data_IF_968790951917
#
_entry.id   IF_968790951917
#
_cell.length_a   1.000
_cell.length_b   1.000
_cell.length_c   1.000
_cell.angle_alpha   90.00
_cell.angle_beta   90.00
_cell.angle_gamma   90.00
#
_symmetry.space_group_name_H-M   'P 1'
#
loop_
_entity.id
_entity.type
_entity.pdbx_description
1 polymer ?
#
# COMPACT_ATOMS: atom_id res chain seq x y z
N UNK A 1 -24.84 -23.05 -17.62
CA UNK A 1 -25.56 -22.37 -16.31
C UNK A 1 -25.87 -20.84 -17.10
N UNK A 2 -24.68 -19.72 -17.09
CA UNK A 2 -24.70 -18.37 -18.13
C UNK A 2 -25.78 -18.21 -19.02
N UNK A 3 -25.67 -19.55 -19.71
CA UNK A 3 -26.14 -18.74 -21.17
C UNK A 3 -27.81 -19.15 -21.09
N UNK A 4 -28.01 -20.35 -19.82
CA UNK A 4 -29.63 -19.97 -19.54
C UNK A 4 -30.35 -18.78 -19.00
N UNK A 5 -29.08 -18.02 -18.15
CA UNK A 5 -30.06 -17.45 -17.30
C UNK A 5 -29.63 -16.54 -17.97
N UNK A 6 -29.08 -15.73 -18.95
CA UNK A 6 -29.10 -14.94 -19.89
C UNK A 6 -30.57 -15.02 -20.84
N UNK A 7 -30.97 -15.74 -21.34
CA UNK A 7 -32.16 -15.84 -22.21
C UNK A 7 -33.31 -16.18 -21.12
N UNK A 8 -33.32 -16.40 -19.99
CA UNK A 8 -34.68 -16.25 -18.97
C UNK A 8 -34.66 -14.41 -18.82
N UNK A 9 -33.59 -14.03 -19.05
CA UNK A 9 -33.65 -12.56 -18.69
C UNK A 9 -33.97 -11.70 -19.83
N UNK A 10 -33.92 -12.15 -20.93
CA UNK A 10 -34.43 -11.39 -22.00
C UNK A 10 -35.88 -12.14 -22.42
N UNK A 11 -36.00 -12.91 -21.93
CA UNK A 11 -37.78 -13.60 -22.15
C UNK A 11 -38.71 -12.92 -21.61
N UNK A 12 -37.99 -12.36 -20.24
CA UNK A 12 -39.26 -11.74 -19.50
C UNK A 12 -38.81 -10.21 -18.93
N UNK A 13 -37.50 -9.45 -20.16
CA UNK A 13 -37.36 -8.45 -20.86
C UNK A 13 -38.56 -8.09 -22.10
N UNK A 14 -38.60 -9.16 -22.91
CA UNK A 14 -39.49 -9.46 -23.86
C UNK A 14 -40.83 -8.93 -23.22
N UNK A 15 -41.39 -9.25 -22.35
CA UNK A 15 -43.16 -9.37 -21.84
C UNK A 15 -43.47 -7.55 -21.80
N UNK A 16 -44.23 -6.70 -22.62
CA UNK A 16 -44.86 -5.84 -22.74
C UNK A 16 -45.55 -5.07 -21.47
N UNK A 17 -45.77 -6.52 -20.89
CA UNK A 17 -45.92 -5.87 -19.01
C UNK A 17 -45.38 -6.59 -17.98
N UNK A 18 -44.67 -5.96 -17.32
CA UNK A 18 -43.94 -6.66 -16.20
C UNK A 18 -44.14 -6.54 -14.96
N UNK A 19 -44.37 -7.47 -14.44
CA UNK A 19 -45.47 -7.53 -13.12
C UNK A 19 -44.55 -7.35 -11.79
N UNK A 20 -45.09 -6.98 -10.59
CA UNK A 20 -43.68 -7.22 -9.72
C UNK A 20 -43.22 -8.12 -9.24
N UNK A 21 -43.38 -8.97 -9.29
CA UNK A 21 -43.01 -10.51 -9.41
C UNK A 21 -41.93 -11.21 -10.35
N UNK A 22 -42.11 -10.44 -11.46
CA UNK A 22 -41.39 -10.07 -12.67
C UNK A 22 -39.79 -9.29 -12.43
N UNK A 23 -39.97 -8.37 -12.08
CA UNK A 23 -39.02 -7.60 -11.37
C UNK A 23 -38.43 -8.33 -10.60
N UNK A 24 -38.96 -8.90 -9.33
CA UNK A 24 -38.21 -9.65 -8.60
C UNK A 24 -37.29 -10.78 -8.85
N UNK A 25 -37.95 -11.27 -9.79
CA UNK A 25 -37.27 -12.27 -10.87
C UNK A 25 -36.02 -11.68 -11.33
N UNK A 26 -36.37 -10.68 -11.96
CA UNK A 26 -35.13 -10.10 -13.10
C UNK A 26 -33.89 -9.78 -11.78
N UNK A 27 -34.24 -9.19 -10.75
CA UNK A 27 -33.28 -8.96 -9.83
C UNK A 27 -32.59 -10.39 -9.13
N UNK A 28 -32.92 -11.13 -8.69
CA UNK A 28 -32.08 -12.24 -8.59
C UNK A 28 -31.03 -12.86 -9.45
N UNK A 29 -32.01 -13.13 -10.59
CA UNK A 29 -31.09 -13.08 -11.82
C UNK A 29 -30.16 -12.66 -12.11
N UNK A 30 -30.35 -11.38 -12.02
CA UNK A 30 -29.01 -10.28 -12.64
C UNK A 30 -27.77 -10.68 -11.53
N UNK A 31 -28.38 -11.21 -10.04
CA UNK A 31 -27.59 -10.78 -8.75
C UNK A 31 -26.32 -12.17 -9.24
N UNK A 32 -27.61 -13.54 -9.82
CA UNK A 32 -26.93 -14.85 -10.01
C UNK A 32 -25.75 -14.72 -10.82
N UNK A 33 -25.71 -14.15 -12.04
CA UNK A 33 -25.70 -13.65 -13.16
C UNK A 33 -23.45 -12.97 -13.13
N UNK A 34 -24.03 -12.02 -11.97
CA UNK A 34 -23.23 -11.24 -11.69
C UNK A 34 -22.30 -12.24 -10.53
N UNK A 35 -22.57 -13.24 -9.98
CA UNK A 35 -21.81 -14.00 -9.25
C UNK A 35 -21.01 -15.12 -9.47
N UNK A 36 -21.35 -15.39 -10.63
CA UNK A 36 -21.57 -16.46 -11.33
C UNK A 36 -19.99 -16.21 -12.10
N UNK A 37 -19.81 -14.94 -12.86
CA UNK A 37 -18.75 -14.10 -13.46
C UNK A 37 -17.59 -13.39 -12.37
N UNK A 38 -18.21 -12.80 -11.22
CA UNK A 38 -17.23 -12.97 -10.09
C UNK A 38 -16.32 -14.39 -9.95
N UNK A 39 -16.98 -15.18 -10.21
CA UNK A 39 -16.06 -16.58 -9.38
C UNK A 39 -15.20 -17.56 -11.00
N UNK A 40 -15.56 -16.91 -11.76
CA UNK A 40 -14.62 -17.33 -12.85
C UNK A 40 -13.73 -16.52 -13.19
N UNK A 41 -14.11 -15.18 -13.11
CA UNK A 41 -12.67 -14.93 -12.82
C UNK A 41 -11.63 -14.65 -11.82
N UNK A 42 -12.10 -15.08 -10.73
CA UNK A 42 -11.53 -15.60 -9.26
C UNK A 42 -10.49 -17.09 -9.78
N UNK A 43 -10.84 -17.85 -10.28
CA UNK A 43 -10.34 -18.78 -10.96
C UNK A 43 -9.11 -18.76 -11.60
N UNK A 44 -9.09 -17.77 -12.96
CA UNK A 44 -8.34 -17.40 -14.03
C UNK A 44 -7.17 -16.36 -13.34
N UNK A 45 -7.32 -15.94 -12.32
CA UNK A 45 -6.03 -15.30 -11.21
C UNK A 45 -5.31 -15.99 -10.46
N UNK A 46 -5.05 -17.29 -10.68
CA UNK A 46 -4.29 -17.94 -10.21
C UNK A 46 -2.82 -18.43 -10.60
N UNK A 47 -2.34 -16.83 -11.16
CA UNK A 47 -0.59 -16.56 -11.10
C UNK A 47 -0.39 -16.65 -10.23
N UNK A 48 0.06 -17.28 -8.58
CA UNK A 48 1.20 -17.12 -7.91
C UNK A 48 2.45 -16.10 -8.11
N UNK A 49 2.18 -14.88 -7.82
CA UNK A 49 3.69 -13.70 -8.00
C UNK A 49 4.39 -14.27 -6.96
N UNK A 50 5.24 -14.81 -6.60
CA UNK A 50 6.05 -14.57 -5.76
C UNK A 50 6.62 -13.64 -5.04
N UNK A 51 7.13 -13.01 -5.86
CA UNK A 51 7.22 -11.19 -5.21
C UNK A 51 6.17 -10.23 -4.96
N UNK A 52 4.97 -10.72 -4.85
CA UNK A 52 3.87 -9.69 -4.01
C UNK A 52 3.32 -11.12 -2.52
N UNK A 53 4.28 -11.59 -2.53
CA UNK A 53 3.69 -11.92 -0.90
C UNK A 53 3.44 -10.55 0.05
N UNK A 54 1.94 -10.05 -0.09
CA UNK A 54 1.44 -9.15 1.19
C UNK A 54 2.20 -10.18 2.37
N UNK A 55 2.90 -9.07 3.13
CA UNK A 55 3.77 -9.83 4.38
C UNK A 55 2.42 -9.81 5.19
N UNK A 56 2.44 -11.28 5.59
CA UNK A 56 1.28 -11.89 6.66
C UNK A 56 1.50 -11.19 7.95
N UNK A 57 2.45 -10.65 8.20
CA UNK A 57 2.80 -10.34 9.83
C UNK A 57 1.65 -9.07 10.16
N UNK A 58 0.96 -9.18 11.30
CA UNK A 58 0.81 -7.84 11.69
C UNK A 58 1.50 -6.78 12.34
N UNK A 59 2.45 -6.46 10.86
CA UNK A 59 3.03 -5.32 11.35
C UNK A 59 2.32 -4.38 12.03
N UNK A 60 2.45 -3.90 12.71
CA UNK A 60 1.50 -2.66 13.75
C UNK A 60 2.77 -1.88 14.04
N UNK A 61 2.97 -0.97 12.77
CA UNK A 61 4.43 0.11 13.21
C UNK A 61 3.74 1.26 14.31
N UNK A 62 4.34 1.66 15.09
CA UNK A 62 4.81 2.69 15.87
C UNK A 62 4.07 4.18 15.01
N UNK A 63 3.54 5.01 14.60
CA UNK A 63 3.39 6.03 14.06
C UNK A 63 4.62 7.26 14.86
N UNK A 64 5.82 7.53 14.21
CA UNK A 64 6.66 8.22 14.82
C UNK A 64 5.97 9.89 13.97
N UNK A 65 6.24 10.84 15.04
CA UNK A 65 5.42 11.87 14.82
C UNK A 65 6.54 13.28 14.92
N UNK A 66 6.92 13.75 13.34
CA UNK A 66 7.96 14.60 13.11
C UNK A 66 7.95 15.63 13.63
N UNK A 67 8.67 16.79 13.94
CA UNK A 67 8.25 18.19 13.85
C UNK A 67 8.99 19.37 12.71
N UNK A 68 8.75 19.94 12.51
CA UNK A 68 8.94 20.86 10.75
C UNK A 68 10.25 20.81 10.68
N UNK A 69 10.99 20.91 11.70
CA UNK A 69 12.15 21.01 11.63
C UNK A 69 13.27 19.63 11.19
N UNK A 70 12.52 18.74 11.40
CA UNK A 70 13.20 17.09 11.30
C UNK A 70 12.59 16.69 9.93
N UNK A 71 11.30 17.57 9.42
CA UNK A 71 11.56 16.89 8.15
C UNK A 71 11.98 17.67 7.66
N UNK A 72 12.08 18.62 7.45
CA UNK A 72 12.71 19.58 6.38
C UNK A 72 14.97 19.12 6.32
N UNK A 73 14.90 19.22 7.81
CA UNK A 73 16.31 18.05 7.60
C UNK A 73 16.48 17.21 7.16
N UNK A 74 15.47 16.10 6.77
CA UNK A 74 15.14 14.76 6.01
C UNK A 74 15.35 15.04 4.58
N UNK A 75 14.71 16.05 4.70
CA UNK A 75 14.36 16.04 2.97
C UNK A 75 15.64 16.90 2.38
N UNK A 76 16.39 18.06 3.30
CA UNK A 76 17.82 18.46 3.10
C UNK A 76 18.80 17.59 2.85
N UNK A 77 18.98 16.55 4.03
CA UNK A 77 19.86 15.29 3.93
C UNK A 77 19.66 14.59 2.88
N UNK A 78 18.36 13.91 2.10
CA UNK A 78 18.21 13.23 1.30
C UNK A 78 18.14 13.97 -0.18
N UNK A 79 18.21 15.02 -0.22
CA UNK A 79 18.96 15.93 -1.41
C UNK A 79 20.34 16.06 -1.44
N UNK A 80 21.01 16.32 -1.07
CA UNK A 80 22.57 16.10 -0.50
C UNK A 80 23.23 14.45 -0.29
N UNK A 81 23.07 13.70 -0.29
CA UNK A 81 23.00 12.51 -0.68
C UNK A 81 23.02 12.29 -1.54
N UNK A 82 21.97 12.56 -3.02
CA UNK A 82 21.75 12.57 -4.17
C UNK A 82 22.22 13.96 -4.80
N UNK A 83 22.86 14.92 -4.52
CA UNK A 83 23.57 15.55 -5.40
C UNK A 83 25.06 15.08 -5.29
N UNK A 84 25.50 14.96 -3.86
CA UNK A 84 27.00 14.47 -3.51
C UNK A 84 27.74 12.90 -3.94
N UNK A 85 26.68 12.06 -3.66
CA UNK A 85 27.14 10.68 -3.80
C UNK A 85 26.18 9.94 -4.62
N UNK A 86 25.55 10.36 -6.36
CA UNK A 86 24.47 9.92 -7.21
C UNK A 86 24.92 8.60 -7.49
N UNK A 87 27.02 8.33 -7.37
CA UNK A 87 27.31 7.56 -8.17
C UNK A 87 27.25 6.50 -7.29
N UNK A 88 27.33 6.50 -6.00
CA UNK A 88 27.52 5.46 -5.00
C UNK A 88 25.97 4.99 -4.82
N UNK A 89 24.87 5.92 -4.60
CA UNK A 89 23.66 5.75 -4.51
C UNK A 89 22.81 4.68 -5.54
N UNK A 90 23.60 4.69 -7.34
CA UNK A 90 22.82 3.79 -8.16
C UNK A 90 23.69 2.47 -8.00
N UNK A 91 25.05 2.61 -7.72
CA UNK A 91 25.67 1.69 -7.63
C UNK A 91 24.98 0.56 -6.30
N UNK A 92 25.08 1.05 -5.20
CA UNK A 92 24.92 0.28 -3.84
C UNK A 92 22.57 -0.05 -3.81
N UNK A 93 22.06 1.01 -4.25
CA UNK A 93 20.87 1.26 -4.19
C UNK A 93 20.09 0.99 -5.45
N UNK A 94 20.73 0.65 -6.38
CA UNK A 94 19.94 0.67 -8.04
C UNK A 94 19.01 1.97 -8.01
N UNK A 95 18.69 3.01 -7.88
CA UNK A 95 18.10 4.06 -7.98
C UNK A 95 18.07 5.06 -7.03
N UNK A 96 18.16 6.71 -6.77
CA UNK A 96 17.52 7.58 -6.29
C UNK A 96 16.64 7.35 -5.90
N UNK A 97 15.81 6.74 -5.97
CA UNK A 97 14.09 6.80 -5.59
C UNK A 97 14.21 5.99 -3.98
N UNK A 98 15.29 5.44 -4.08
CA UNK A 98 15.60 4.54 -2.88
C UNK A 98 16.12 5.44 -1.54
N UNK A 99 15.95 6.73 -1.82
CA UNK A 99 16.34 7.52 -0.93
C UNK A 99 15.07 7.96 -0.27
N UNK A 100 14.57 7.78 0.80
CA UNK A 100 13.59 8.47 1.20
C UNK A 100 13.09 8.24 3.01
N UNK A 101 12.42 9.56 3.11
CA UNK A 101 12.02 9.10 5.39
C UNK A 101 12.36 8.30 5.76
N UNK A 102 11.48 6.79 4.96
CA UNK A 102 11.43 6.16 5.95
C UNK A 102 12.37 4.91 5.93
N UNK A 103 13.62 4.85 4.83
CA UNK A 103 14.51 4.56 4.44
C UNK A 103 15.47 5.21 5.39
N UNK A 104 15.53 6.34 5.74
CA UNK A 104 16.42 7.14 6.42
C UNK A 104 16.10 6.96 8.00
N UNK A 105 15.26 6.79 8.41
CA UNK A 105 14.82 6.72 9.77
C UNK A 105 15.51 5.35 9.75
N UNK A 106 14.71 4.66 9.23
CA UNK A 106 15.08 3.29 9.20
C UNK A 106 16.99 3.14 9.51
N UNK A 107 17.85 3.85 8.67
CA UNK A 107 19.13 3.38 8.24
C UNK A 107 19.34 4.16 10.09
N UNK A 108 18.97 5.12 10.32
CA UNK A 108 19.47 5.75 11.91
C UNK A 108 19.22 4.85 12.76
N UNK A 109 18.09 3.95 12.96
CA UNK A 109 18.37 2.74 13.82
C UNK A 109 19.38 2.05 13.32
N UNK A 110 20.20 1.76 12.67
CA UNK A 110 21.22 0.98 12.52
C UNK A 110 22.45 1.27 13.13
N UNK A 111 22.44 3.11 12.06
CA UNK A 111 24.02 3.90 13.17
C UNK A 111 23.58 3.60 14.28
N UNK A 112 22.29 3.68 15.03
CA UNK A 112 22.90 3.89 16.55
C UNK A 112 23.18 3.18 16.89
N UNK A 113 23.47 1.97 16.81
CA UNK A 113 24.09 0.45 17.50
C UNK A 113 25.60 0.90 17.56
N UNK A 114 25.90 1.69 16.62
CA UNK A 114 27.63 1.83 15.80
C UNK A 114 27.71 2.88 16.86
N UNK A 115 26.91 3.99 17.60
CA UNK A 115 27.35 5.18 18.68
C UNK A 115 27.72 4.56 19.84
N UNK A 116 28.61 4.87 20.43
CA UNK A 116 27.94 4.74 22.42
C UNK A 116 26.94 5.58 22.50
N UNK A 117 27.01 4.71 24.17
CA UNK A 117 25.54 5.31 25.04
C UNK A 117 25.78 6.42 25.29
N UNK A 118 26.84 7.39 25.14
CA UNK A 118 27.00 8.45 25.67
C UNK A 118 26.63 9.87 24.47
N UNK A 119 26.82 9.42 23.46
CA UNK A 119 26.36 10.27 22.11
C UNK A 119 25.16 10.62 21.85
N UNK A 120 24.10 8.58 22.27
CA UNK A 120 23.31 9.01 21.97
C UNK A 120 22.21 9.64 22.58
N UNK A 121 23.01 9.49 24.33
CA UNK A 121 22.17 10.52 25.42
C UNK A 121 22.18 11.87 25.06
N UNK A 122 23.30 12.38 25.01
CA UNK A 122 23.27 13.49 24.02
C UNK A 122 22.59 13.79 23.05
N UNK A 123 22.67 12.82 22.03
CA UNK A 123 21.41 13.26 21.40
C UNK A 123 20.36 13.29 21.19
N UNK A 124 19.88 12.60 22.20
CA UNK A 124 18.54 12.23 22.98
C UNK A 124 18.14 13.95 23.45
N UNK A 125 19.02 14.24 24.67
CA UNK A 125 18.94 15.18 25.06
C UNK A 125 18.52 16.68 23.95
N UNK A 126 19.25 17.02 22.90
CA UNK A 126 19.01 17.59 21.55
C UNK A 126 17.68 17.76 21.30
N UNK A 127 17.22 16.53 21.10
CA UNK A 127 16.03 16.07 20.41
C UNK A 127 14.48 16.82 21.37
N UNK A 128 14.46 16.39 22.68
CA UNK A 128 13.83 16.75 23.68
C UNK A 128 14.00 18.75 23.83
N UNK A 129 14.83 19.01 23.45
CA UNK A 129 15.40 20.49 23.44
C UNK A 129 14.36 21.14 22.25
N UNK A 130 14.35 20.28 20.95
CA UNK A 130 13.90 20.91 19.82
C UNK A 130 12.35 20.30 19.73
N UNK A 131 12.14 20.19 20.75
CA UNK A 131 10.48 19.20 20.93
C UNK A 131 9.64 20.26 21.67
N UNK A 132 10.17 21.30 22.39
CA UNK A 132 9.69 22.27 23.91
C UNK A 132 9.33 23.10 22.99
N UNK A 133 9.99 23.77 21.68
CA UNK A 133 9.79 24.79 21.13
C UNK A 133 8.48 24.68 19.47
#
# INVERSE_FOLDING_TARGET
MSNEIQQQIDELKAKKKVTGADRARLKVLERQLKQSQKDDQAEAKSKTNVFATKPTTKINPLPIRFSGGERTGLTELANDIKSDSMELVITELGSEREINDTKLVRAAVYLLKQHSHKEIVEAIKQVKLNMIR
#
